data_IF_249876067722
#
_entry.id   IF_249876067722
#
_cell.length_a   1.000
_cell.length_b   1.000
_cell.length_c   1.000
_cell.angle_alpha   90.00
_cell.angle_beta   90.00
_cell.angle_gamma   90.00
#
_symmetry.space_group_name_H-M   'P 1'
#
loop_
_entity.id
_entity.type
_entity.pdbx_description
1 polymer ?
#
# COMPACT_ATOMS: atom_id res chain seq x y z
N UNK A 1 14.18 22.55 -2.02
CA UNK A 1 14.10 21.50 -2.60
C UNK A 1 12.89 20.58 -2.55
N UNK A 2 11.97 20.22 -3.03
CA UNK A 2 10.74 19.94 -3.12
C UNK A 2 11.02 18.49 -3.92
N UNK A 3 10.86 17.41 -2.94
CA UNK A 3 11.01 15.74 -3.47
C UNK A 3 9.24 15.16 -3.00
N UNK A 4 9.37 13.95 -4.21
CA UNK A 4 8.16 13.76 -3.88
C UNK A 4 7.55 12.81 -5.05
N UNK A 5 6.14 12.41 -4.99
CA UNK A 5 5.90 11.42 -6.62
C UNK A 5 5.61 12.66 -7.67
N UNK A 6 6.33 12.38 -9.01
CA UNK A 6 6.31 12.42 -10.29
C UNK A 6 5.03 12.23 -10.92
N UNK A 7 4.99 10.77 -11.09
CA UNK A 7 3.94 9.93 -12.01
C UNK A 7 3.86 8.65 -10.77
N UNK A 8 2.29 8.57 -11.05
CA UNK A 8 1.63 7.44 -10.60
C UNK A 8 1.60 6.59 -11.76
N UNK A 9 1.28 5.47 -11.36
CA UNK A 9 0.06 4.61 -11.76
C UNK A 9 -0.25 3.37 -11.13
N UNK A 10 -1.52 2.70 -10.93
CA UNK A 10 -1.33 0.90 -10.73
C UNK A 10 -1.60 0.09 -11.84
N UNK A 11 -1.49 -0.89 -11.75
CA UNK A 11 -2.23 -2.16 -12.45
C UNK A 11 -2.62 -3.54 -11.64
N UNK A 12 -3.46 -3.62 -12.27
CA UNK A 12 -4.59 -4.76 -11.72
C UNK A 12 -5.08 -5.89 -12.71
N UNK A 13 -5.41 -7.44 -12.27
CA UNK A 13 -5.78 -8.46 -13.45
C UNK A 13 -7.18 -8.19 -13.93
N UNK A 14 -7.12 -8.37 -15.16
CA UNK A 14 -8.76 -8.02 -16.00
C UNK A 14 -9.86 -8.92 -14.90
N UNK A 15 -9.30 -9.97 -14.11
CA UNK A 15 -10.19 -11.32 -13.64
C UNK A 15 -10.85 -10.51 -12.32
N UNK A 16 -12.04 -10.98 -11.83
CA UNK A 16 -12.16 -10.08 -10.61
C UNK A 16 -13.39 -11.36 -10.28
N UNK A 17 -13.85 -11.67 -9.15
CA UNK A 17 -14.67 -12.27 -8.05
C UNK A 17 -16.04 -11.32 -7.50
N UNK A 18 -17.34 -11.68 -8.45
CA UNK A 18 -18.17 -10.82 -7.72
C UNK A 18 -18.39 -11.17 -6.17
N UNK A 19 -18.52 -9.91 -5.34
CA UNK A 19 -18.55 -10.61 -3.87
C UNK A 19 -20.37 -11.22 -3.64
N UNK A 20 -21.40 -11.03 -4.57
CA UNK A 20 -22.34 -11.64 -4.75
C UNK A 20 -22.21 -13.12 -4.73
N UNK A 21 -21.58 -13.69 -5.95
CA UNK A 21 -21.16 -14.79 -5.76
C UNK A 21 -20.12 -15.64 -5.00
N UNK A 22 -19.46 -14.67 -4.35
CA UNK A 22 -18.37 -15.34 -3.01
C UNK A 22 -20.00 -15.84 -1.68
N UNK A 23 -20.68 -14.72 -1.77
CA UNK A 23 -21.77 -15.00 -0.25
C UNK A 23 -22.41 -16.31 -0.40
N UNK A 24 -22.70 -16.36 -1.80
CA UNK A 24 -23.54 -17.81 -2.66
C UNK A 24 -22.94 -18.99 -2.18
N UNK A 25 -21.70 -18.70 -2.48
CA UNK A 25 -20.69 -19.80 -2.19
C UNK A 25 -20.24 -20.22 -0.76
N UNK A 26 -20.22 -19.40 -0.05
CA UNK A 26 -20.15 -19.40 1.14
C UNK A 26 -21.89 -19.76 2.32
N UNK A 27 -22.65 -19.64 1.68
CA UNK A 27 -23.51 -19.80 2.22
C UNK A 27 -24.45 -18.48 3.07
N UNK A 28 -24.02 -17.27 2.81
CA UNK A 28 -24.06 -16.03 3.37
C UNK A 28 -24.66 -14.95 3.18
N UNK A 29 -25.49 -13.80 3.87
CA UNK A 29 -25.91 -12.91 3.22
C UNK A 29 -24.95 -12.07 2.31
N UNK A 30 -25.26 -11.36 1.05
CA UNK A 30 -24.25 -10.74 0.23
C UNK A 30 -24.05 -9.08 1.22
N UNK A 31 -24.90 -8.76 1.89
CA UNK A 31 -24.97 -7.28 2.47
C UNK A 31 -23.68 -7.46 3.39
N UNK A 32 -23.56 -8.71 4.11
CA UNK A 32 -22.39 -8.38 4.81
C UNK A 32 -21.13 -8.38 4.20
N UNK A 33 -20.66 -8.44 3.07
CA UNK A 33 -20.07 -7.56 2.00
C UNK A 33 -20.45 -6.06 1.38
N UNK A 34 -21.18 -6.20 0.96
CA UNK A 34 -21.85 -5.04 0.01
C UNK A 34 -21.75 -3.74 1.17
N UNK A 35 -22.63 -4.13 2.15
CA UNK A 35 -22.83 -2.90 3.50
C UNK A 35 -21.93 -3.05 4.25
N UNK A 36 -21.01 -4.49 4.99
CA UNK A 36 -20.78 -4.30 6.05
C UNK A 36 -19.19 -3.92 5.33
N UNK A 37 -18.68 -4.81 4.59
CA UNK A 37 -17.21 -4.26 4.16
C UNK A 37 -16.99 -3.02 3.37
N UNK A 38 -18.59 -2.55 2.43
CA UNK A 38 -17.78 -1.95 1.55
C UNK A 38 -17.68 -2.39 0.22
N UNK A 39 -17.34 -3.58 0.15
CA UNK A 39 -16.76 -4.27 -1.30
C UNK A 39 -17.58 -4.77 -2.03
N UNK A 40 -18.03 -4.40 -3.29
CA UNK A 40 -18.57 -5.39 -4.38
C UNK A 40 -17.70 -6.08 -5.60
N UNK A 41 -16.32 -6.37 -5.26
CA UNK A 41 -15.74 -7.06 -6.61
C UNK A 41 -14.16 -7.17 -5.96
N UNK A 42 -13.73 -8.29 -6.26
CA UNK A 42 -12.45 -8.60 -5.37
C UNK A 42 -11.34 -8.97 -6.57
N UNK A 43 -10.06 -8.53 -6.83
CA UNK A 43 -9.77 -8.98 -8.05
C UNK A 43 -8.33 -9.92 -7.84
N UNK A 44 -8.89 -10.92 -8.76
CA UNK A 44 -8.11 -12.38 -8.91
C UNK A 44 -6.93 -12.54 -9.56
N UNK A 45 -6.00 -12.93 -9.13
CA UNK A 45 -4.78 -13.19 -9.88
C UNK A 45 -5.18 -14.27 -11.08
N UNK A 46 -4.58 -14.16 -12.12
CA UNK A 46 -4.74 -15.67 -13.29
C UNK A 46 -3.20 -16.40 -12.92
N UNK A 47 -2.95 -17.44 -12.73
CA UNK A 47 -1.89 -18.53 -12.73
C UNK A 47 -0.86 -18.07 -14.30
N UNK A 48 -0.78 -16.85 -14.65
CA UNK A 48 0.15 -16.31 -15.54
C UNK A 48 0.31 -15.33 -15.13
N UNK A 49 0.86 -14.90 -13.85
CA UNK A 49 0.75 -13.51 -13.46
C UNK A 49 1.05 -13.41 -12.03
N UNK A 50 2.09 -12.64 -11.79
CA UNK A 50 2.75 -12.97 -9.90
C UNK A 50 2.66 -11.02 -9.53
N UNK A 51 3.48 -10.93 -8.72
CA UNK A 51 3.86 -9.54 -8.20
C UNK A 51 4.79 -8.89 -9.12
N UNK A 52 5.10 -9.24 -9.63
CA UNK A 52 6.23 -9.19 -10.84
C UNK A 52 6.12 -8.70 -12.03
N UNK A 53 4.92 -9.31 -12.59
CA UNK A 53 4.22 -9.32 -13.60
C UNK A 53 3.39 -7.70 -13.23
N UNK A 54 2.73 -7.87 -12.14
CA UNK A 54 1.72 -6.52 -11.83
C UNK A 54 2.58 -5.55 -11.89
N UNK A 55 3.77 -5.54 -11.06
CA UNK A 55 4.69 -4.59 -10.54
C UNK A 55 5.24 -3.82 -11.51
N UNK A 56 5.34 -4.56 -12.82
CA UNK A 56 6.39 -4.60 -14.29
C UNK A 56 4.88 -3.58 -15.24
N UNK A 57 3.67 -3.94 -14.96
CA UNK A 57 3.02 -3.77 -15.88
C UNK A 57 2.24 -2.04 -15.47
N UNK A 58 2.38 -1.82 -14.28
CA UNK A 58 2.22 -0.28 -13.63
C UNK A 58 3.36 0.46 -14.18
N UNK A 59 4.31 -0.31 -13.60
CA UNK A 59 5.61 1.13 -13.95
C UNK A 59 5.82 1.63 -15.33
N UNK A 60 5.87 0.32 -16.35
CA UNK A 60 5.76 0.38 -17.64
C UNK A 60 4.61 1.47 -18.05
N UNK A 61 3.55 2.00 -17.27
CA UNK A 61 2.57 2.65 -17.93
C UNK A 61 3.19 4.67 -17.52
N UNK A 62 4.16 4.46 -16.71
CA UNK A 62 4.71 5.53 -16.32
C UNK A 62 6.19 6.18 -16.82
N UNK A 63 6.75 5.39 -17.09
CA UNK A 63 8.07 5.01 -17.32
C UNK A 63 8.41 5.52 -19.06
N UNK A 64 9.07 7.04 -19.22
CA UNK A 64 9.87 6.64 -20.56
C UNK A 64 11.01 6.38 -20.55
N UNK A 65 11.33 6.15 -21.81
CA UNK A 65 13.17 6.04 -21.87
C UNK A 65 14.23 6.94 -21.42
N UNK A 66 13.54 8.24 -20.67
CA UNK A 66 14.96 9.22 -20.53
C UNK A 66 14.49 8.82 -18.91
N UNK A 67 13.12 8.44 -18.25
CA UNK A 67 13.49 8.25 -16.74
C UNK A 67 13.96 6.60 -16.42
N UNK A 68 14.12 6.10 -17.45
CA UNK A 68 14.65 4.58 -17.08
C UNK A 68 16.28 4.56 -16.90
N UNK A 69 17.29 5.88 -17.70
CA UNK A 69 18.75 6.47 -17.64
C UNK A 69 18.65 6.78 -16.50
N UNK A 70 17.46 7.37 -16.01
CA UNK A 70 18.12 8.60 -14.46
C UNK A 70 17.98 7.54 -13.69
N UNK A 71 16.84 6.64 -13.51
CA UNK A 71 16.65 5.76 -12.41
C UNK A 71 18.42 4.69 -11.99
N UNK A 72 18.46 5.03 -10.21
CA UNK A 72 19.39 4.70 -9.56
C UNK A 72 19.12 3.86 -8.60
N UNK A 73 17.48 3.62 -8.45
CA UNK A 73 17.38 2.36 -7.65
C UNK A 73 15.79 2.26 -7.62
N UNK A 74 15.14 1.45 -7.66
CA UNK A 74 14.09 0.29 -7.51
C UNK A 74 14.02 -0.41 -6.33
N UNK A 75 12.98 -0.21 -5.56
CA UNK A 75 12.44 -0.15 -4.81
C UNK A 75 11.00 -0.99 -4.64
N UNK A 76 10.82 -2.34 -4.40
CA UNK A 76 9.48 -3.12 -4.24
C UNK A 76 8.74 -3.42 -2.59
N UNK A 77 7.59 -2.85 -2.38
CA UNK A 77 7.29 -3.21 -1.02
C UNK A 77 6.40 -4.12 -1.30
N UNK A 78 6.69 -5.30 -0.67
CA UNK A 78 5.74 -6.71 -0.48
C UNK A 78 5.40 -7.76 0.10
N UNK A 79 4.73 -8.39 0.46
CA UNK A 79 4.55 -9.29 1.50
C UNK A 79 4.68 -10.67 1.03
N UNK A 80 4.24 -10.48 -0.56
CA UNK A 80 4.10 -11.90 -1.56
C UNK A 80 4.93 -11.76 -2.51
N UNK A 81 6.21 -12.06 -1.79
CA UNK A 81 7.60 -12.15 -2.97
C UNK A 81 7.46 -13.46 -3.77
N UNK A 82 7.78 -13.68 -4.73
CA UNK A 82 7.98 -15.19 -5.63
C UNK A 82 9.41 -15.55 -5.27
N UNK A 83 10.37 -15.11 -4.62
CA UNK A 83 11.69 -15.56 -3.97
C UNK A 83 12.02 -15.36 -2.74
N UNK A 84 12.17 -15.90 -2.12
CA UNK A 84 12.74 -15.75 -0.20
C UNK A 84 14.24 -15.07 -0.18
N UNK A 85 15.21 -15.28 -1.07
CA UNK A 85 16.42 -15.18 -1.50
C UNK A 85 16.67 -13.53 -2.29
N UNK A 86 15.73 -13.86 -4.14
CA UNK A 86 16.40 -12.84 -4.96
C UNK A 86 15.09 -12.27 -4.95
N UNK A 87 15.18 -10.80 -5.36
CA UNK A 87 14.65 -9.47 -5.06
C UNK A 87 13.29 -9.32 -6.24
N UNK A 88 12.14 -9.55 -6.01
CA UNK A 88 11.42 -9.03 -6.87
C UNK A 88 11.89 -8.21 -7.98
N UNK A 89 12.23 -6.92 -7.07
CA UNK A 89 12.92 -5.51 -7.32
C UNK A 89 13.79 -5.69 -9.05
N UNK A 90 14.58 -7.06 -8.99
CA UNK A 90 15.55 -7.01 -9.65
C UNK A 90 15.21 -7.89 -10.98
N UNK A 91 14.65 -8.73 -10.72
CA UNK A 91 13.33 -9.02 -12.06
C UNK A 91 12.38 -7.71 -12.79
N UNK A 92 11.93 -6.99 -12.13
CA UNK A 92 11.28 -6.09 -12.68
C UNK A 92 12.02 -5.00 -13.31
N UNK A 93 13.78 -4.86 -12.82
CA UNK A 93 14.63 -3.73 -13.14
C UNK A 93 14.68 -4.51 -14.71
N UNK A 94 15.37 -5.51 -14.80
CA UNK A 94 15.47 -6.66 -15.89
C UNK A 94 14.28 -6.35 -17.36
N UNK A 95 12.83 -6.48 -16.57
CA UNK A 95 12.04 -6.56 -17.35
C UNK A 95 11.40 -4.87 -18.27
N UNK A 96 11.64 -3.94 -17.73
CA UNK A 96 11.73 -2.69 -17.76
C UNK A 96 13.10 -2.01 -18.80
N UNK A 97 13.71 -2.84 -18.32
CA UNK A 97 14.94 -2.50 -19.36
C UNK A 97 15.94 -1.25 -18.45
N UNK A 98 15.78 -1.27 -17.62
CA UNK A 98 16.24 0.11 -16.78
C UNK A 98 17.76 0.04 -16.79
N UNK A 99 18.68 1.47 -16.76
CA UNK A 99 20.06 1.28 -16.56
C UNK A 99 21.03 0.14 -15.73
N UNK A 100 21.69 -0.24 -15.73
CA UNK A 100 22.26 -1.87 -14.97
C UNK A 100 22.98 -1.18 -13.90
N UNK A 101 23.25 0.09 -13.52
CA UNK A 101 24.17 0.29 -12.66
C UNK A 101 22.75 1.13 -11.57
N UNK A 102 21.62 0.52 -11.30
CA UNK A 102 20.48 0.76 -10.21
C UNK A 102 20.72 -0.43 -9.10
N UNK A 103 20.58 0.33 -8.49
CA UNK A 103 20.19 -0.90 -6.91
C UNK A 103 18.84 -1.37 -7.21
N UNK A 104 18.89 -2.11 -6.66
CA UNK A 104 17.09 -3.38 -6.70
C UNK A 104 17.23 -4.33 -5.62
N UNK A 105 16.01 -3.76 -4.76
CA UNK A 105 16.16 -4.73 -3.81
C UNK A 105 14.44 -4.49 -3.05
N UNK A 106 14.02 -5.35 -2.48
CA UNK A 106 12.63 -5.10 -2.01
C UNK A 106 12.59 -5.00 -0.01
N UNK A 107 11.44 -4.77 0.47
CA UNK A 107 11.56 -4.08 1.58
C UNK A 107 9.88 -5.31 2.08
N UNK A 108 10.02 -6.07 2.96
CA UNK A 108 9.23 -6.86 3.28
C UNK A 108 8.97 -6.71 4.88
N UNK A 109 7.83 -5.94 4.92
CA UNK A 109 6.75 -5.26 6.37
C UNK A 109 5.75 -5.34 6.30
N UNK A 110 4.58 -6.29 4.98
CA UNK A 110 3.67 -5.98 4.69
C UNK A 110 2.80 -5.17 4.23
N UNK A 111 1.74 -4.65 4.89
CA UNK A 111 1.20 -3.23 3.84
C UNK A 111 2.38 -1.81 4.34
N UNK A 112 3.01 -2.16 5.45
CA UNK A 112 4.15 -0.65 5.40
C UNK A 112 5.39 -0.78 4.38
N UNK A 113 5.60 -1.97 3.47
CA UNK A 113 6.67 -2.03 3.01
C UNK A 113 6.91 -0.75 2.16
N UNK A 114 5.30 -0.48 0.90
CA UNK A 114 5.42 0.25 0.26
C UNK A 114 5.71 1.88 0.51
N UNK A 115 5.30 1.91 2.18
CA UNK A 115 5.35 3.39 2.69
C UNK A 115 6.88 3.66 3.04
N UNK A 116 7.51 2.46 3.68
CA UNK A 116 9.17 2.42 3.77
C UNK A 116 9.83 2.60 2.44
N UNK A 117 9.69 2.14 1.71
CA UNK A 117 9.72 2.64 0.41
C UNK A 117 9.63 3.71 -0.01
N UNK A 118 9.16 4.88 -0.26
CA UNK A 118 8.72 6.43 -0.29
C UNK A 118 9.67 6.96 0.68
N UNK A 119 9.47 6.42 1.65
CA UNK A 119 10.85 7.18 2.68
C UNK A 119 12.62 7.09 2.27
N UNK A 120 12.25 6.05 1.95
CA UNK A 120 14.01 5.11 1.60
C UNK A 120 14.04 6.27 -0.04
N UNK A 121 13.13 6.61 -0.51
CA UNK A 121 13.20 7.02 -2.10
C UNK A 121 13.50 8.89 -1.72
N UNK A 122 12.49 9.13 -0.82
CA UNK A 122 12.71 10.79 -0.49
C UNK A 122 14.31 10.77 -0.44
N UNK A 123 14.74 9.97 0.95
CA UNK A 123 15.86 10.01 1.80
C UNK A 123 17.12 10.14 0.33
N UNK A 124 16.83 8.71 -0.53
CA UNK A 124 17.63 9.13 -1.60
C UNK A 124 18.05 10.23 -2.78
N UNK A 125 16.71 10.99 -3.07
CA UNK A 125 16.88 11.70 -3.64
C UNK A 125 17.44 13.11 -3.08
N UNK A 126 17.22 13.26 -1.90
CA UNK A 126 17.39 14.22 -1.14
C UNK A 126 19.06 14.37 -1.12
N UNK A 127 19.59 13.77 -1.24
CA UNK A 127 21.10 13.64 -1.24
C UNK A 127 21.36 13.39 -2.79
N UNK A 128 20.77 12.74 -3.97
CA UNK A 128 20.72 12.44 -4.84
C UNK A 128 19.86 13.16 -6.19
N UNK A 129 19.96 14.41 -6.04
CA UNK A 129 18.91 15.16 -6.64
C UNK A 129 18.84 15.05 -8.15
N UNK A 130 19.62 14.74 -8.65
CA UNK A 130 19.64 14.26 -10.59
C UNK A 130 18.90 13.26 -10.69
N UNK A 131 19.13 12.29 -9.83
CA UNK A 131 18.48 10.71 -9.79
C UNK A 131 17.18 10.42 -9.61
N UNK A 132 16.76 9.53 -10.00
CA UNK A 132 15.15 9.35 -9.80
C UNK A 132 14.84 7.93 -9.03
N UNK A 133 14.11 7.62 -8.19
CA UNK A 133 14.26 6.48 -7.43
C UNK A 133 12.40 5.54 -8.48
N UNK A 134 12.28 4.26 -8.93
CA UNK A 134 11.24 3.86 -8.80
C UNK A 134 10.67 2.97 -8.05
N UNK A 135 9.59 3.52 -6.77
CA UNK A 135 8.69 2.79 -6.01
C UNK A 135 7.30 1.95 -6.42
N UNK A 136 7.47 0.61 -6.01
CA UNK A 136 6.64 -0.25 -6.55
C UNK A 136 5.69 -0.79 -5.36
N UNK A 137 4.40 -0.85 -5.06
CA UNK A 137 3.74 -1.70 -3.54
C UNK A 137 3.39 -2.74 -4.76
N UNK A 138 3.40 -3.90 -4.31
CA UNK A 138 2.58 -4.75 -5.35
C UNK A 138 2.52 -5.99 -4.30
N UNK A 139 1.36 -6.64 -4.20
CA UNK A 139 0.94 -7.61 -3.54
C UNK A 139 -0.47 -8.82 -4.21
N UNK A 140 -0.16 -10.19 -3.85
CA UNK A 140 -1.62 -10.40 -3.96
C UNK A 140 -1.97 -11.24 -2.53
N UNK A 141 -2.91 -10.83 -1.92
CA UNK A 141 -3.43 -11.17 -0.52
C UNK A 141 -4.26 -12.17 -0.40
N UNK A 142 -3.53 -13.00 0.51
CA UNK A 142 -4.28 -14.48 0.63
C UNK A 142 -4.58 -14.42 1.58
N UNK A 143 -5.62 -15.40 2.24
CA UNK A 143 -6.26 -15.18 3.88
C UNK A 143 -6.73 -16.98 3.84
N UNK A 144 -6.51 -17.52 2.80
CA UNK A 144 -7.13 -19.07 2.85
C UNK A 144 -8.85 -18.95 2.40
N UNK A 145 -9.38 -19.96 2.11
CA UNK A 145 -10.48 -20.27 1.18
C UNK A 145 -11.46 -20.57 2.31
N UNK A 146 -13.01 -19.88 2.78
CA UNK A 146 -13.90 -19.90 3.86
C UNK A 146 -13.63 -20.02 5.27
N UNK A 147 -12.65 -18.79 5.42
CA UNK A 147 -12.05 -17.65 6.38
C UNK A 147 -12.51 -16.62 6.64
N UNK A 148 -13.13 -15.95 7.75
CA UNK A 148 -13.34 -14.42 7.95
C UNK A 148 -12.21 -13.48 6.99
N UNK A 149 -10.83 -14.04 6.41
CA UNK A 149 -10.44 -13.09 5.66
C UNK A 149 -10.33 -12.89 4.35
N UNK A 150 -10.92 -14.43 3.92
CA UNK A 150 -11.49 -14.33 2.44
C UNK A 150 -12.13 -13.04 1.50
N UNK A 151 -13.18 -12.60 2.02
CA UNK A 151 -13.43 -11.53 1.14
C UNK A 151 -12.73 -10.11 1.20
N UNK A 152 -11.88 -9.96 2.00
CA UNK A 152 -10.65 -8.94 1.98
C UNK A 152 -9.28 -9.35 1.13
N UNK A 153 -9.66 -10.61 0.67
CA UNK A 153 -8.57 -11.14 -0.71
C UNK A 153 -7.95 -10.07 -2.41
N UNK A 154 -7.09 -10.01 -2.79
CA UNK A 154 -7.24 -9.72 -4.10
C UNK A 154 -5.97 -8.73 -4.36
N UNK A 155 -5.33 -8.37 -5.28
CA UNK A 155 -4.25 -8.30 -5.57
C UNK A 155 -3.99 -6.77 -6.49
N UNK A 156 -2.73 -6.63 -6.51
CA UNK A 156 -2.57 -5.44 -7.33
C UNK A 156 -0.92 -4.33 -7.23
N UNK A 157 -1.10 -3.99 -8.28
CA UNK A 157 0.42 -2.88 -7.68
C UNK A 157 0.25 -1.49 -8.27
N UNK A 158 1.11 -0.78 -7.45
CA UNK A 158 1.21 0.57 -7.74
C UNK A 158 2.57 1.17 -7.74
N UNK A 159 2.90 1.46 -9.03
CA UNK A 159 4.17 1.97 -9.73
C UNK A 159 4.15 3.92 -9.32
N UNK A 160 5.17 4.39 -8.80
CA UNK A 160 5.44 5.85 -8.05
C UNK A 160 6.82 5.87 -8.74
N UNK A 161 7.16 7.37 -9.01
CA UNK A 161 8.24 7.53 -9.39
C UNK A 161 8.83 8.83 -8.88
N UNK A 162 9.95 8.76 -7.95
CA UNK A 162 9.61 9.93 -6.83
C UNK A 162 11.38 10.58 -7.42
N UNK A 163 11.18 11.70 -7.88
CA UNK A 163 12.51 13.11 -8.35
C UNK A 163 12.40 14.13 -7.62
N UNK A 164 13.11 15.14 -7.59
CA UNK A 164 13.19 16.42 -7.41
C UNK A 164 11.72 17.24 -7.88
N UNK A 165 11.65 18.56 -7.07
CA UNK A 165 10.61 19.36 -8.16
C UNK A 165 9.36 18.40 -8.81
N UNK A 166 8.50 17.32 -7.87
CA UNK A 166 7.74 16.76 -8.75
C UNK A 166 6.73 17.32 -9.17
N UNK A 167 5.90 16.62 -10.69
CA UNK A 167 4.80 17.37 -10.86
C UNK A 167 3.26 17.11 -10.15
N UNK A 168 3.48 15.86 -9.32
CA UNK A 168 2.38 15.37 -8.91
C UNK A 168 1.75 15.71 -7.52
N UNK A 169 2.95 15.32 -6.70
CA UNK A 169 2.65 15.56 -5.40
C UNK A 169 4.35 15.52 -4.71
N UNK A 170 4.27 17.17 -3.38
CA UNK A 170 5.44 16.78 -2.71
C UNK A 170 5.78 16.35 -1.43
N UNK A 171 6.29 15.26 -1.05
CA UNK A 171 6.36 15.41 0.17
C UNK A 171 6.89 15.96 1.59
N UNK A 172 6.09 16.74 2.79
CA UNK A 172 6.44 17.19 3.94
C UNK A 172 7.54 16.41 4.19
N UNK A 173 8.39 17.23 5.40
CA UNK A 173 9.39 16.51 6.64
C UNK A 173 8.81 16.37 7.69
N UNK A 174 7.83 16.29 7.76
CA UNK A 174 6.36 16.01 9.11
C UNK A 174 6.18 14.65 9.42
N UNK A 175 6.68 13.53 9.01
CA UNK A 175 6.39 12.38 8.98
C UNK A 175 6.60 11.65 10.61
N UNK A 176 5.73 11.61 10.98
CA UNK A 176 5.73 10.47 12.38
C UNK A 176 5.58 8.77 11.98
N UNK A 177 6.08 8.38 13.19
CA UNK A 177 6.58 7.13 12.65
C UNK A 177 5.88 6.41 14.76
N UNK A 178 5.59 5.28 14.63
CA UNK A 178 5.27 4.74 15.67
C UNK A 178 5.29 2.37 15.38
N UNK A 179 6.13 1.85 16.00
CA UNK A 179 6.50 0.65 16.07
C UNK A 179 6.02 0.03 17.50
N UNK A 180 5.27 -1.29 17.39
CA UNK A 180 5.08 -2.16 18.32
C UNK A 180 5.21 -3.10 17.99
N UNK A 181 5.64 -3.92 18.94
CA UNK A 181 5.73 -5.89 18.33
C UNK A 181 4.47 -6.51 18.51
N UNK A 182 3.81 -6.85 17.72
CA UNK A 182 2.16 -7.36 17.66
C UNK A 182 1.99 -8.31 16.57
N UNK A 183 1.04 -9.42 17.31
CA UNK A 183 0.94 -10.80 16.73
C UNK A 183 -0.30 -10.45 16.44
N UNK A 184 -0.97 -9.38 15.65
CA UNK A 184 -2.69 -9.19 15.02
C UNK A 184 -2.63 -9.81 13.59
N UNK A 185 -2.17 -9.39 12.98
CA UNK A 185 -1.41 -10.47 11.60
C UNK A 185 -0.42 -10.69 11.42
N UNK A 186 0.38 -11.70 10.90
CA UNK A 186 1.73 -12.55 11.00
C UNK A 186 1.90 -14.05 10.22
N UNK A 187 2.64 -14.14 9.01
CA UNK A 187 2.98 -15.23 8.18
C UNK A 187 4.27 -16.08 8.80
N UNK A 188 4.45 -17.15 9.80
CA UNK A 188 5.21 -17.91 10.21
C UNK A 188 5.91 -18.05 8.77
N UNK A 189 7.14 -18.56 9.00
CA UNK A 189 7.48 -19.29 7.68
C UNK A 189 7.33 -20.84 7.64
N UNK A 190 6.92 -21.61 6.13
CA UNK A 190 6.37 -22.66 6.02
C UNK A 190 4.52 -22.50 5.98
N UNK A 191 4.28 -21.34 6.00
CA UNK A 191 2.69 -21.31 6.13
C UNK A 191 2.24 -20.29 5.03
N UNK A 192 1.48 -21.42 4.21
CA UNK A 192 0.90 -20.62 3.20
C UNK A 192 -0.15 -19.30 3.01
N UNK A 193 -0.75 -18.91 4.18
CA UNK A 193 -1.58 -17.97 4.40
C UNK A 193 -0.80 -17.05 5.98
N UNK A 194 -1.67 -15.63 6.03
CA UNK A 194 -1.48 -15.52 7.76
C UNK A 194 -1.96 -15.48 8.45
N UNK A 195 -1.93 -15.58 9.13
CA UNK A 195 -2.66 -15.76 10.89
C UNK A 195 -3.05 -14.59 11.55
N UNK A 196 -4.19 -14.67 11.10
CA UNK A 196 -4.87 -13.21 11.48
C UNK A 196 -6.06 -13.15 13.13
N UNK A 197 -6.04 -12.35 13.86
CA UNK A 197 -6.20 -11.99 14.80
C UNK A 197 -7.66 -10.24 14.77
N UNK A 198 -8.74 -10.90 13.74
CA UNK A 198 -9.45 -9.49 13.32
C UNK A 198 -10.12 -8.32 14.44
N UNK A 199 -10.27 -9.04 15.41
CA UNK A 199 -10.77 -8.28 16.22
C UNK A 199 -9.38 -7.50 17.19
N UNK A 200 -8.64 -7.69 17.61
CA UNK A 200 -7.02 -7.27 17.98
C UNK A 200 -6.51 -6.09 16.52
N UNK A 201 -6.79 -6.93 15.57
CA UNK A 201 -5.72 -6.08 14.41
C UNK A 201 -6.98 -4.73 14.33
N UNK A 202 -8.23 -5.02 14.38
CA UNK A 202 -9.15 -3.43 14.44
C UNK A 202 -9.16 -2.90 15.58
N UNK A 203 -8.64 -3.16 16.71
CA UNK A 203 -8.41 -1.93 17.63
C UNK A 203 -6.75 -1.93 17.78
N UNK A 204 -5.66 -2.09 17.16
CA UNK A 204 -4.54 -1.97 17.13
C UNK A 204 -4.36 -1.34 15.71
N UNK A 205 -5.50 -0.87 15.05
CA UNK A 205 -5.24 0.13 14.18
C UNK A 205 -5.98 1.26 14.30
N UNK A 206 -7.09 1.59 15.50
CA UNK A 206 -7.51 2.59 15.97
C UNK A 206 -6.29 3.25 17.29
N UNK A 207 -5.85 2.35 17.63
CA UNK A 207 -4.78 2.69 19.34
C UNK A 207 -4.14 3.22 18.60
N UNK A 208 -3.15 2.93 17.29
CA UNK A 208 -1.84 3.09 16.46
C UNK A 208 -2.02 4.23 15.80
N UNK A 209 -3.42 4.70 15.11
CA UNK A 209 -3.64 5.66 14.63
C UNK A 209 -3.76 6.63 15.51
N UNK A 210 -4.62 6.31 16.65
CA UNK A 210 -5.01 7.54 17.91
C UNK A 210 -3.51 8.00 18.30
N UNK A 211 -2.24 7.29 18.59
CA UNK A 211 -1.09 7.66 19.05
C UNK A 211 -0.31 8.53 18.05
N UNK A 212 -0.39 8.09 16.61
CA UNK A 212 0.52 8.78 16.03
C UNK A 212 -0.19 10.01 15.55
N UNK A 213 -1.43 9.85 15.36
CA UNK A 213 -1.77 11.46 15.28
C UNK A 213 -1.84 12.66 16.59
N UNK A 214 -1.72 12.07 18.14
CA UNK A 214 -1.24 13.02 19.16
C UNK A 214 0.13 13.23 19.07
N UNK A 215 1.13 11.93 18.59
CA UNK A 215 2.29 12.55 18.27
C UNK A 215 2.58 13.69 16.95
N UNK A 216 1.68 13.61 16.07
CA UNK A 216 1.39 14.32 15.10
C UNK A 216 1.54 16.34 15.56
N UNK A 217 0.01 15.81 16.49
CA UNK A 217 -0.07 17.14 17.02
C UNK A 217 1.13 17.95 17.45
N UNK A 218 1.77 17.05 18.42
CA UNK A 218 2.78 17.38 19.11
C UNK A 218 3.68 18.04 18.54
N UNK A 219 4.41 17.47 17.36
CA UNK A 219 5.34 17.51 16.89
C UNK A 219 5.46 18.49 15.75
N UNK A 220 4.37 18.67 15.11
CA UNK A 220 3.98 19.26 14.04
C UNK A 220 3.39 21.07 14.07
N UNK A 221 2.43 20.59 15.16
CA UNK A 221 1.27 21.17 15.55
C UNK A 221 0.15 21.77 14.54
N UNK A 222 -0.43 20.67 13.74
CA UNK A 222 -1.21 20.65 13.05
C UNK A 222 -2.25 19.89 13.87
N UNK A 223 -3.60 20.44 13.44
CA UNK A 223 -4.99 19.73 13.54
C UNK A 223 -5.75 18.97 12.67
N UNK A 224 -6.58 18.77 12.17
CA UNK A 224 -7.79 18.06 11.39
C UNK A 224 -7.67 19.54 10.34
N UNK A 225 -8.48 20.40 10.83
CA UNK A 225 -8.49 21.43 9.82
C UNK A 225 -7.01 21.72 9.01
N UNK A 226 -5.97 21.68 8.87
CA UNK A 226 -4.74 21.78 8.44
C UNK A 226 -4.46 21.15 6.86
N UNK A 227 -5.63 19.94 7.39
CA UNK A 227 -5.21 18.71 5.90
C UNK A 227 -6.70 18.59 4.86
N UNK A 228 -6.38 19.22 3.82
CA UNK A 228 -7.32 19.03 3.03
C UNK A 228 -8.10 17.53 2.86
N UNK A 229 -7.63 16.52 2.90
CA UNK A 229 -7.72 15.04 3.04
C UNK A 229 -6.77 14.16 3.78
N UNK A 230 -7.34 12.89 4.43
CA UNK A 230 -6.67 11.78 5.10
C UNK A 230 -6.79 11.03 4.20
N UNK A 231 -5.88 10.21 3.84
CA UNK A 231 -5.89 8.86 2.93
C UNK A 231 -5.12 7.53 3.81
N UNK A 232 -6.01 6.47 4.22
CA UNK A 232 -5.54 5.44 4.87
C UNK A 232 -5.61 4.27 4.00
N UNK A 233 -4.28 3.46 4.96
CA UNK A 233 -4.66 2.13 4.32
C UNK A 233 -5.63 1.40 4.97
N UNK A 234 -6.52 0.79 3.63
CA UNK A 234 -7.67 0.04 3.86
C UNK A 234 -7.68 -1.53 4.00
N UNK A 235 -7.19 -1.88 4.97
CA UNK A 235 -7.51 -3.64 4.94
C UNK A 235 -9.25 -3.96 4.56
N UNK A 236 -9.68 -3.15 4.46
CA UNK A 236 -11.32 -3.57 3.89
C UNK A 236 -11.69 -1.99 4.14
N UNK A 237 -12.37 -1.98 2.60
CA UNK A 237 -13.00 -0.06 2.53
C UNK A 237 -13.60 0.99 4.04
N UNK A 238 -13.98 0.37 4.77
CA UNK A 238 -14.81 1.14 5.94
C UNK A 238 -13.63 1.29 7.22
N UNK A 239 -12.79 1.06 6.87
CA UNK A 239 -11.48 0.90 7.96
C UNK A 239 -11.41 2.69 8.23
N UNK A 240 -10.95 3.08 7.44
CA UNK A 240 -10.62 4.45 7.82
C UNK A 240 -11.41 5.18 8.47
N UNK A 241 -12.53 5.39 7.52
CA UNK A 241 -13.40 6.15 8.47
C UNK A 241 -14.07 5.32 9.86
N UNK A 242 -13.70 4.27 9.92
CA UNK A 242 -14.03 3.69 11.80
C UNK A 242 -12.77 4.72 12.62
N UNK A 243 -11.43 4.35 11.72
CA UNK A 243 -10.48 5.30 12.66
C UNK A 243 -10.73 6.80 12.82
N UNK A 244 -11.26 7.36 11.68
CA UNK A 244 -11.64 8.84 11.87
C UNK A 244 -12.28 9.35 12.94
N UNK A 245 -13.90 8.55 12.80
CA UNK A 245 -14.89 8.58 13.94
C UNK A 245 -14.41 8.05 15.51
N UNK A 246 -13.34 7.26 15.62
CA UNK A 246 -13.04 7.41 16.63
C UNK A 246 -11.48 8.21 17.65
N UNK A 247 -11.07 9.23 16.31
CA UNK A 247 -10.26 9.99 16.93
C UNK A 247 -11.13 11.40 16.72
N UNK A 248 -12.28 11.42 16.21
CA UNK A 248 -12.98 13.03 16.10
C UNK A 248 -14.52 12.51 16.13
N UNK A 249 -14.76 12.10 17.46
CA UNK A 249 -15.82 11.59 17.56
C UNK A 249 -17.47 12.67 17.68
N UNK A 250 -16.62 13.82 18.00
CA UNK A 250 -17.31 14.99 17.55
C UNK A 250 -17.15 15.87 16.43
N UNK A 251 -16.82 15.27 15.27
CA UNK A 251 -16.76 16.14 14.47
C UNK A 251 -18.05 16.06 13.49
N UNK A 252 -18.55 17.02 12.80
CA UNK A 252 -19.79 17.21 12.42
C UNK A 252 -19.46 15.85 10.71
N UNK A 253 -20.65 15.37 10.21
CA UNK A 253 -20.31 14.49 9.18
C UNK A 253 -19.91 15.06 8.06
N UNK A 254 -20.16 16.41 7.75
CA UNK A 254 -19.59 16.72 6.27
C UNK A 254 -18.19 17.13 6.51
N UNK A 255 -18.13 17.41 7.67
CA UNK A 255 -16.31 17.53 8.01
C UNK A 255 -15.69 16.05 7.50
N UNK A 256 -16.31 15.33 8.42
CA UNK A 256 -15.20 13.85 7.99
C UNK A 256 -15.58 14.06 6.60
N UNK A 257 -16.52 13.92 5.73
CA UNK A 257 -16.86 13.35 4.65
C UNK A 257 -15.72 13.94 3.75
N UNK A 258 -15.69 15.41 4.06
CA UNK A 258 -14.40 16.42 3.79
C UNK A 258 -13.37 15.82 3.65
N UNK A 259 -12.73 14.93 4.58
CA UNK A 259 -11.27 14.41 5.15
C UNK A 259 -11.22 13.12 4.61
N UNK A 260 -12.68 12.59 3.98
CA UNK A 260 -11.97 11.41 3.44
C UNK A 260 -12.12 11.40 1.86
#
# INVERSE_FOLDING_TARGET
>A
MNIGIDKISFHVPNYYLDMTDLANARETDPNKFHIGLGQDQMAIIPETQDIVTLGASAAAKILTDEDKKDIDMVIVGTESSTDFSKSAAVIIHDLLDIQPFARSFEIKHACYGGTAALQQAHDYVALHPDRKVLVIAADIAKYGLATGGEPTQGCGAVAMLITKEPDLLAFNNDSVFYSEDVYDFWRPAGHDYPLVDGHMSNQIYIDSFTRIWEQNKKVNQTDSTDYAAITFHLPYTKMGRKALRAIFPEMPESEQQRLE
#
